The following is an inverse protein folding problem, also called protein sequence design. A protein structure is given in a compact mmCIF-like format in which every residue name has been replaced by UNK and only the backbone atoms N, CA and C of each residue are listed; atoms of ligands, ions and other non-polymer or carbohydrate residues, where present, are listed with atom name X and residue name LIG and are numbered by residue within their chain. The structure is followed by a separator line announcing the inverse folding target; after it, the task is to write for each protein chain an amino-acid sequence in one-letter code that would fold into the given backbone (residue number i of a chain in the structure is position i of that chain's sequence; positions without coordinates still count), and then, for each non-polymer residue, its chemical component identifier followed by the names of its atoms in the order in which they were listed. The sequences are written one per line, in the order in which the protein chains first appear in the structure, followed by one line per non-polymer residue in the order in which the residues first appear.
data_IF_324536649034
#
_entry.id   IF_324536649034
#
_cell.length_a   1.000
_cell.length_b   1.000
_cell.length_c   1.000
_cell.angle_alpha   90.00
_cell.angle_beta   90.00
_cell.angle_gamma   90.00
#
_symmetry.space_group_name_H-M   'P 1'
#
loop_
_entity.id
_entity.type
_entity.pdbx_description
1 polymer ?
#
# COMPACT_ATOMS: atom_id res chain seq x y z
N UNK A 1 -0.85 -2.65 -19.62
CA UNK A 1 -0.87 -1.98 -18.00
C UNK A 1 -0.77 -0.34 -18.37
N UNK A 2 -1.30 0.10 -19.58
CA UNK A 2 -1.24 1.56 -19.80
C UNK A 2 -2.60 2.29 -19.06
N UNK A 3 -3.29 1.55 -18.61
CA UNK A 3 -4.97 1.59 -18.36
C UNK A 3 -4.70 2.45 -16.98
N UNK A 4 -4.00 2.05 -15.88
CA UNK A 4 -3.92 2.75 -14.45
C UNK A 4 -3.39 4.16 -14.53
N UNK A 5 -2.60 4.41 -15.21
CA UNK A 5 -1.79 5.91 -15.40
C UNK A 5 -2.54 6.55 -15.88
N UNK A 6 -3.63 6.62 -16.56
CA UNK A 6 -4.70 7.42 -17.10
C UNK A 6 -5.70 7.45 -16.47
N UNK A 7 -6.35 7.05 -15.63
CA UNK A 7 -7.14 7.27 -14.66
C UNK A 7 -7.11 8.44 -13.24
N UNK A 8 -5.40 8.69 -13.37
CA UNK A 8 -4.86 10.09 -12.58
C UNK A 8 -4.94 11.34 -13.43
N UNK A 9 -5.03 11.38 -14.25
CA UNK A 9 -5.03 12.60 -15.03
C UNK A 9 -5.73 13.51 -15.28
N UNK A 10 -7.38 12.97 -15.37
CA UNK A 10 -8.51 14.04 -15.87
C UNK A 10 -9.62 14.08 -14.92
N UNK A 11 -9.06 14.57 -13.53
CA UNK A 11 -10.48 15.70 -13.35
C UNK A 11 -9.47 16.84 -13.10
N UNK A 12 -10.34 17.53 -14.35
CA UNK A 12 -10.23 19.49 -14.70
C UNK A 12 -11.30 20.02 -13.82
N UNK A 13 -11.21 20.56 -12.54
CA UNK A 13 -12.39 21.55 -12.53
C UNK A 13 -13.22 20.88 -11.20
N UNK A 14 -12.90 21.75 -10.18
CA UNK A 14 -13.34 21.97 -8.89
C UNK A 14 -13.75 20.80 -7.65
N UNK A 15 -12.80 21.14 -6.85
CA UNK A 15 -12.66 20.76 -5.48
C UNK A 15 -11.68 19.85 -5.32
N UNK A 16 -10.22 20.28 -5.01
CA UNK A 16 -9.24 19.27 -4.53
C UNK A 16 -9.66 17.86 -3.62
N UNK A 17 -10.51 17.12 -4.03
CA UNK A 17 -10.17 15.78 -3.87
C UNK A 17 -9.79 14.44 -3.95
N UNK A 18 -8.60 13.95 -3.28
CA UNK A 18 -7.85 12.99 -3.48
C UNK A 18 -8.78 11.92 -3.10
N UNK A 19 -8.89 11.15 -4.19
CA UNK A 19 -8.93 9.54 -3.83
C UNK A 19 -7.70 8.91 -3.27
N UNK A 20 -8.62 7.91 -1.94
CA UNK A 20 -7.61 6.91 -1.23
C UNK A 20 -8.38 5.66 -2.29
N UNK A 21 -7.26 5.00 -2.01
CA UNK A 21 -7.29 3.50 -2.35
C UNK A 21 -8.50 2.64 -2.50
N UNK A 22 -9.68 3.19 -1.74
CA UNK A 22 -10.85 2.51 -1.72
C UNK A 22 -11.84 3.55 -2.23
N UNK A 23 -11.46 4.76 -3.69
CA UNK A 23 -11.85 5.42 -4.69
C UNK A 23 -12.88 6.09 -3.01
N UNK A 24 -12.71 6.93 -2.50
CA UNK A 24 -13.91 7.89 -2.10
C UNK A 24 -12.99 9.03 -1.91
N UNK A 25 -13.55 10.37 -2.34
CA UNK A 25 -12.94 11.56 -2.53
C UNK A 25 -13.01 12.08 -0.82
N UNK A 26 -11.77 12.17 -1.02
CA UNK A 26 -11.35 13.20 1.02
C UNK A 26 -10.90 14.48 0.61
N UNK A 27 -11.29 15.27 1.50
CA UNK A 27 -10.86 16.84 1.72
C UNK A 27 -9.06 16.70 1.75
N UNK A 28 -8.50 18.04 1.14
CA UNK A 28 -7.27 17.40 1.36
C UNK A 28 -7.11 17.75 2.80
N UNK A 29 -7.70 18.37 3.30
CA UNK A 29 -7.14 18.13 4.93
C UNK A 29 -7.35 17.19 5.92
N UNK A 30 -8.29 16.40 5.46
CA UNK A 30 -8.41 15.13 5.49
C UNK A 30 -7.16 13.76 5.08
N UNK A 31 -6.83 14.20 4.09
CA UNK A 31 -5.49 13.48 3.81
C UNK A 31 -4.66 13.67 4.32
N UNK A 32 -4.16 14.84 4.25
CA UNK A 32 -2.63 15.53 5.14
C UNK A 32 -3.27 14.61 6.75
N UNK A 33 -4.36 14.82 7.09
CA UNK A 33 -4.24 14.34 8.48
C UNK A 33 -4.52 12.66 8.40
N UNK A 34 -4.83 11.90 7.38
CA UNK A 34 -4.38 10.72 7.51
C UNK A 34 -3.01 10.04 6.93
N UNK A 35 -2.35 11.15 6.60
CA UNK A 35 -0.66 11.14 5.76
C UNK A 35 -0.09 10.97 7.20
N UNK A 36 -0.48 12.17 8.15
CA UNK A 36 0.57 12.35 9.57
C UNK A 36 -0.47 11.15 10.71
N UNK A 37 -1.63 10.62 10.63
CA UNK A 37 -1.72 9.65 11.48
C UNK A 37 -0.57 7.90 11.26
N UNK A 38 -0.37 7.55 9.55
CA UNK A 38 0.11 6.76 9.29
C UNK A 38 1.78 7.09 9.23
N UNK A 39 2.46 8.20 8.87
CA UNK A 39 3.91 8.33 9.33
C UNK A 39 4.18 8.54 10.89
N UNK A 40 3.34 8.86 11.76
CA UNK A 40 3.71 8.87 13.22
C UNK A 40 3.48 7.39 13.66
N UNK A 41 2.50 6.79 12.84
CA UNK A 41 1.80 5.01 13.41
C UNK A 41 3.87 4.35 12.94
N UNK A 42 4.25 4.56 11.80
CA UNK A 42 4.98 4.00 10.91
C UNK A 42 6.41 4.22 12.09
N UNK A 43 6.69 5.40 12.64
CA UNK A 43 7.62 5.53 13.36
C UNK A 43 7.49 4.43 14.95
N UNK A 44 6.58 4.52 15.37
CA UNK A 44 6.16 4.18 16.34
C UNK A 44 6.42 2.57 16.44
N UNK A 45 5.60 1.87 14.85
CA UNK A 45 5.82 0.78 15.09
C UNK A 45 8.17 0.06 14.59
N UNK A 46 8.25 1.13 13.87
CA UNK A 46 9.88 0.62 13.81
C UNK A 46 10.41 0.66 15.00
N UNK A 47 10.12 1.52 16.02
CA UNK A 47 10.82 1.84 17.53
C UNK A 47 10.11 0.82 18.46
N UNK A 48 9.06 0.20 18.56
CA UNK A 48 8.53 -0.62 19.64
C UNK A 48 7.84 -1.86 19.01
N UNK A 49 8.34 -1.93 17.76
CA UNK A 49 7.36 -3.39 17.16
C UNK A 49 5.47 -3.24 17.05
N UNK A 50 4.82 -3.91 16.50
CA UNK A 50 3.19 -3.97 16.40
C UNK A 50 2.61 -4.10 17.75
N UNK A 51 3.48 -5.03 18.43
CA UNK A 51 3.07 -5.30 19.80
C UNK A 51 3.45 -4.17 20.81
N UNK A 52 4.12 -4.00 21.02
CA UNK A 52 4.77 -3.02 21.59
C UNK A 52 4.21 -1.03 21.31
N UNK A 53 3.71 -1.13 20.83
CA UNK A 53 2.80 -0.10 19.67
C UNK A 53 1.59 0.01 20.62
N UNK A 54 1.19 1.57 21.38
CA UNK A 54 -0.41 1.87 21.72
C UNK A 54 -1.35 2.59 20.78
N UNK A 55 -1.95 2.79 20.57
CA UNK A 55 -2.75 3.94 19.80
C UNK A 55 -3.07 4.89 20.33
N UNK A 56 -2.94 4.48 22.11
CA UNK A 56 -2.73 6.12 23.01
C UNK A 56 -1.69 6.75 22.24
N UNK A 57 -0.29 6.39 22.40
CA UNK A 57 0.81 7.34 22.27
C UNK A 57 0.90 7.56 20.74
N UNK A 58 0.09 7.43 19.59
CA UNK A 58 0.36 7.49 18.42
C UNK A 58 -0.72 8.53 18.39
N UNK A 59 -2.23 8.50 19.07
CA UNK A 59 -2.88 9.79 18.91
C UNK A 59 -2.57 10.69 19.40
N UNK A 60 -1.48 10.97 20.45
CA UNK A 60 -0.76 12.42 21.49
C UNK A 60 0.14 12.79 20.53
N UNK A 61 1.47 11.53 19.83
CA UNK A 61 2.04 12.04 18.93
C UNK A 61 1.59 12.71 17.36
N UNK A 62 0.24 12.30 16.89
CA UNK A 62 0.29 12.83 16.08
C UNK A 62 -0.41 14.20 15.88
N UNK A 63 -0.62 14.66 17.34
CA UNK A 63 -1.58 15.86 17.99
C UNK A 63 -2.85 15.32 17.50
N UNK A 64 -3.79 14.44 17.35
CA UNK A 64 -5.68 14.40 17.67
C UNK A 64 -5.90 14.23 18.79
N UNK A 65 -7.18 14.27 18.48
CA UNK A 65 -8.31 14.03 19.97
C UNK A 65 -8.33 12.48 19.17
N UNK A 66 -9.02 11.81 20.69
CA UNK A 66 -8.96 10.38 20.30
C UNK A 66 -9.97 10.25 19.38
N UNK A 67 -11.54 11.09 20.08
CA UNK A 67 -12.51 11.25 19.01
C UNK A 67 -12.07 11.34 16.95
N UNK A 68 -11.47 11.82 16.93
CA UNK A 68 -11.00 12.50 15.50
C UNK A 68 -9.87 11.48 14.86
N UNK A 69 -9.08 10.73 15.40
CA UNK A 69 -8.09 9.29 15.16
C UNK A 69 -9.14 8.27 14.80
N UNK A 70 -10.17 7.64 16.12
CA UNK A 70 -10.57 6.50 15.51
C UNK A 70 -11.91 6.85 14.64
N UNK A 71 -11.98 7.93 13.48
CA UNK A 71 -12.44 8.23 12.31
C UNK A 71 -11.85 7.56 11.39
N UNK A 72 -10.56 7.56 11.57
CA UNK A 72 -9.86 7.23 10.61
C UNK A 72 -9.21 5.53 10.78
N UNK A 73 -9.16 5.29 12.10
CA UNK A 73 -8.47 4.06 12.02
C UNK A 73 -9.06 3.31 13.49
N UNK A 74 -10.00 2.50 13.43
CA UNK A 74 -10.92 1.88 14.72
C UNK A 74 -9.63 0.90 15.53
N UNK A 75 -8.57 0.36 14.99
CA UNK A 75 -7.94 -0.25 15.42
C UNK A 75 -6.50 -0.16 15.21
N UNK A 76 -5.90 -1.32 16.16
CA UNK A 76 -4.56 -1.19 16.02
C UNK A 76 -4.05 -2.00 14.35
N UNK A 77 -4.58 -2.86 14.17
CA UNK A 77 -4.90 -4.27 12.97
C UNK A 77 -4.71 -2.67 11.74
N UNK A 78 -6.12 -2.37 11.62
CA UNK A 78 -6.46 -1.66 10.54
C UNK A 78 -5.52 -0.49 10.12
N UNK A 79 -5.10 0.04 11.28
CA UNK A 79 -4.01 0.97 11.30
C UNK A 79 -2.75 0.66 10.30
N UNK A 80 -2.30 -0.36 10.66
CA UNK A 80 -1.35 -2.01 10.05
C UNK A 80 -1.38 -2.04 9.12
N UNK A 81 -2.54 -2.34 8.59
CA UNK A 81 -3.07 -2.93 7.38
C UNK A 81 -2.92 -1.70 6.54
N UNK A 82 -3.60 -0.63 6.85
CA UNK A 82 -3.06 0.56 5.97
C UNK A 82 -1.69 0.79 5.64
N UNK A 83 -0.74 1.00 6.08
CA UNK A 83 0.37 0.62 6.20
C UNK A 83 1.39 -0.14 5.36
N UNK A 84 0.59 -1.08 5.30
CA UNK A 84 1.15 -2.14 4.34
C UNK A 84 0.81 -2.42 3.04
N UNK A 85 -0.90 -1.79 2.59
CA UNK A 85 -1.41 -2.66 1.68
C UNK A 85 -0.63 -2.24 0.12
N UNK A 86 -0.27 -0.94 0.40
CA UNK A 86 0.58 -0.51 -0.73
C UNK A 86 1.17 -1.01 -1.53
N UNK A 87 2.13 -1.75 -0.29
CA UNK A 87 3.50 -2.67 -0.71
C UNK A 87 2.92 -4.11 -0.80
N UNK A 88 1.72 -4.35 -0.19
CA UNK A 88 1.23 -5.74 -0.32
C UNK A 88 0.66 -6.18 -2.09
N UNK A 89 -0.19 -4.80 -2.49
CA UNK A 89 -0.66 -4.63 -3.50
C UNK A 89 0.56 -4.57 -4.98
N UNK A 90 1.54 -3.83 -4.56
CA UNK A 90 2.64 -4.03 -5.85
C UNK A 90 3.84 -5.50 -6.21
N UNK A 91 3.26 -5.77 -4.13
CA UNK A 91 4.09 -7.25 -4.73
C UNK A 91 3.25 -8.36 -5.37
N UNK A 92 2.30 -8.20 -4.78
CA UNK A 92 1.06 -9.22 -5.71
C UNK A 92 0.78 -8.62 -7.35
N UNK A 93 1.27 -7.36 -7.58
CA UNK A 93 1.22 -6.77 -9.00
C UNK A 93 2.37 -7.49 -9.59
N UNK A 94 3.74 -7.23 -9.24
CA UNK A 94 5.01 -8.47 -9.06
C UNK A 94 4.82 -9.60 -9.73
N UNK A 95 3.74 -10.62 -8.81
CA UNK A 95 3.52 -11.88 -9.04
C UNK A 95 2.45 -12.22 -9.93
N UNK A 96 1.33 -11.11 -10.07
CA UNK A 96 0.32 -11.71 -10.95
C UNK A 96 0.71 -11.25 -12.51
N UNK A 97 2.23 -10.50 -12.59
CA UNK A 97 2.69 -10.10 -13.99
C UNK A 97 3.90 -11.50 -14.55
N UNK A 98 4.76 -12.05 -13.56
CA UNK A 98 5.02 -13.39 -13.82
C UNK A 98 4.37 -14.14 -13.87
N UNK A 99 3.32 -14.64 -13.49
CA UNK A 99 2.00 -15.58 -13.42
C UNK A 99 1.35 -15.49 -14.86
N UNK A 100 1.53 -14.63 -15.14
CA UNK A 100 0.42 -14.18 -17.03
C UNK A 100 1.71 -14.17 -18.21
N UNK A 101 2.80 -14.22 -17.57
CA UNK A 101 3.82 -14.45 -18.29
C UNK A 101 3.88 -15.48 -18.61
N UNK A 102 4.17 -16.41 -17.46
CA UNK A 102 4.24 -17.84 -17.74
C UNK A 102 3.20 -18.57 -18.24
N UNK A 103 2.19 -18.11 -18.26
CA UNK A 103 0.78 -19.12 -18.69
C UNK A 103 0.52 -18.53 -20.30
N UNK A 104 1.09 -17.81 -20.90
CA UNK A 104 0.74 -17.15 -22.13
C UNK A 104 2.23 -17.95 -23.03
N UNK A 105 2.62 -18.96 -22.39
CA UNK A 105 3.57 -19.99 -23.00
C UNK A 105 3.28 -21.06 -23.24
N UNK A 106 3.52 -21.63 -24.52
CA UNK A 106 3.15 -23.08 -24.74
C UNK A 106 3.53 -23.91 -24.15
N UNK A 107 2.55 -24.58 -23.93
CA UNK A 107 3.03 -25.99 -22.42
C UNK A 107 4.53 -26.79 -22.42
N UNK A 108 4.81 -26.67 -23.86
CA UNK A 108 6.37 -26.94 -24.04
C UNK A 108 7.03 -26.53 -23.64
N UNK A 109 7.16 -24.89 -23.47
CA UNK A 109 7.78 -23.97 -23.00
C UNK A 109 7.83 -23.91 -21.33
N UNK A 110 6.32 -24.08 -21.07
CA UNK A 110 6.71 -23.70 -19.59
C UNK A 110 7.22 -24.75 -18.92
N UNK A 111 7.49 -26.01 -19.21
CA UNK A 111 8.28 -26.76 -17.75
C UNK A 111 9.81 -26.06 -18.34
N UNK A 112 10.14 -26.25 -19.19
CA UNK A 112 11.31 -25.41 -19.68
C UNK A 112 11.95 -24.37 -19.12
N UNK A 113 10.73 -23.31 -19.27
CA UNK A 113 11.38 -21.93 -18.77
C UNK A 113 10.71 -21.86 -16.99
N UNK A 114 10.27 -22.79 -16.15
CA UNK A 114 9.90 -22.76 -15.02
C UNK A 114 10.67 -22.26 -14.03
N UNK A 115 11.84 -22.96 -14.18
CA UNK A 115 12.74 -22.41 -13.32
C UNK A 115 13.56 -20.82 -13.46
N UNK A 116 13.84 -20.17 -14.88
CA UNK A 116 14.03 -19.12 -15.08
C UNK A 116 12.80 -17.91 -14.80
N UNK A 117 11.41 -18.26 -15.08
CA UNK A 117 10.17 -17.38 -14.48
C UNK A 117 10.30 -17.43 -13.47
N UNK A 118 10.44 -18.30 -12.47
CA UNK A 118 10.47 -18.47 -11.35
C UNK A 118 11.72 -17.72 -10.66
N UNK A 119 13.13 -17.48 -11.15
CA UNK A 119 14.14 -16.83 -10.67
C UNK A 119 13.68 -15.45 -10.85
N UNK A 120 12.96 -15.26 -12.37
CA UNK A 120 12.93 -13.29 -12.53
C UNK A 120 11.97 -13.30 -11.86
N UNK A 121 10.71 -13.59 -10.95
CA UNK A 121 9.84 -13.26 -10.23
C UNK A 121 10.33 -13.16 -8.90
N UNK A 122 11.61 -13.70 -8.38
CA UNK A 122 12.04 -13.85 -7.02
C UNK A 122 12.42 -12.22 -7.24
N UNK A 123 13.39 -12.64 -7.73
CA UNK A 123 14.95 -11.59 -8.57
C UNK A 123 14.14 -10.06 -8.82
N UNK A 124 12.97 -9.99 -9.27
CA UNK A 124 12.07 -8.47 -8.64
C UNK A 124 11.30 -8.28 -7.49
N UNK A 125 10.77 -9.51 -6.56
CA UNK A 125 10.64 -9.16 -4.94
C UNK A 125 11.60 -8.55 -4.67
N UNK A 126 12.79 -9.05 -4.63
CA UNK A 126 13.57 -9.06 -3.89
C UNK A 126 14.56 -7.47 -3.61
N UNK A 127 14.31 -7.29 -5.20
CA UNK A 127 15.08 -6.07 -5.73
C UNK A 127 14.12 -4.84 -4.61
N UNK A 128 12.71 -5.00 -5.23
CA UNK A 128 11.45 -4.21 -4.64
C UNK A 128 11.61 -3.95 -3.01
N UNK A 129 11.87 -5.39 -2.09
CA UNK A 129 12.16 -5.21 -0.59
C UNK A 129 13.24 -4.52 -0.18
N UNK A 130 14.27 -4.49 -1.05
CA UNK A 130 15.65 -4.51 -0.57
C UNK A 130 16.05 -2.56 -1.32
N UNK A 131 15.31 -2.17 -2.32
CA UNK A 131 15.25 -0.98 -2.93
C UNK A 131 14.94 0.80 -1.69
#
# INVERSE_FOLDING_TARGET
MVGMALAFGICFGQKRGILNGRGVFMTEKAENTRQNILKTALNHFLEYGFAGTSLRSIVKDAGLTTGAFYKYYPTKEALFDALIDPYVEELYGIYDSVLEEFQSLPPEKQTENMASASGNGMDQMVNYVYD
#
